data_IF_275497399817
#
_entry.id   IF_275497399817
#
_cell.length_a   1.000
_cell.length_b   1.000
_cell.length_c   1.000
_cell.angle_alpha   90.00
_cell.angle_beta   90.00
_cell.angle_gamma   90.00
#
_symmetry.space_group_name_H-M   'P 1'
#
loop_
_entity.id
_entity.type
_entity.pdbx_description
1 polymer ?
#
# COMPACT_ATOMS: atom_id res chain seq x y z
N UNK A 1 33.16 -75.21 32.77
CA UNK A 1 32.83 -74.20 32.45
C UNK A 1 31.41 -74.86 32.17
N UNK A 2 30.01 -74.11 32.32
CA UNK A 2 29.49 -73.44 32.92
C UNK A 2 29.52 -72.36 31.90
N UNK A 3 27.97 -71.73 32.01
CA UNK A 3 26.86 -71.98 32.24
C UNK A 3 25.71 -71.85 30.89
N UNK A 4 24.42 -72.29 31.06
CA UNK A 4 23.37 -72.15 31.65
C UNK A 4 22.89 -70.52 31.55
N UNK A 5 21.40 -70.37 31.79
CA UNK A 5 19.98 -70.73 31.80
C UNK A 5 19.94 -70.54 30.13
N UNK A 6 18.30 -70.88 29.94
CA UNK A 6 17.15 -70.19 30.20
C UNK A 6 16.11 -71.14 29.30
N UNK A 7 15.03 -71.56 29.68
CA UNK A 7 13.77 -71.79 28.37
C UNK A 7 12.59 -71.10 28.02
N UNK A 8 12.07 -70.50 27.00
CA UNK A 8 10.37 -70.17 26.58
C UNK A 8 9.74 -71.20 25.77
N UNK A 9 8.46 -71.31 26.05
CA UNK A 9 7.85 -71.91 25.00
C UNK A 9 7.09 -71.60 24.15
N UNK A 10 6.54 -72.68 23.14
CA UNK A 10 5.79 -72.09 21.84
C UNK A 10 4.22 -73.12 22.06
N UNK A 11 3.64 -72.78 22.94
CA UNK A 11 1.79 -73.33 22.26
C UNK A 11 0.91 -72.95 23.88
N UNK A 12 0.25 -71.73 23.14
CA UNK A 12 -0.92 -72.73 23.16
C UNK A 12 -1.81 -70.59 22.48
N UNK A 13 -2.92 -71.16 21.46
CA UNK A 13 -3.47 -70.43 20.80
C UNK A 13 -4.79 -69.99 20.96
N UNK A 14 -5.48 -69.38 21.93
CA UNK A 14 -6.60 -69.04 21.69
C UNK A 14 -7.58 -67.70 22.52
N UNK A 15 -8.61 -67.03 22.58
CA UNK A 15 -9.05 -66.39 23.35
C UNK A 15 -8.72 -64.86 23.00
N UNK A 16 -7.81 -64.08 22.32
CA UNK A 16 -8.23 -62.97 21.71
C UNK A 16 -8.66 -61.98 20.73
N UNK A 17 -9.81 -62.98 20.34
CA UNK A 17 -10.46 -62.13 19.15
C UNK A 17 -11.57 -61.52 19.44
N UNK A 18 -12.02 -61.43 20.67
CA UNK A 18 -13.57 -61.12 20.78
C UNK A 18 -13.39 -59.27 21.34
N UNK A 19 -12.18 -58.84 21.43
CA UNK A 19 -12.13 -57.23 21.42
C UNK A 19 -11.88 -56.48 19.99
N UNK A 20 -11.04 -57.56 19.25
CA UNK A 20 -10.43 -56.86 17.49
C UNK A 20 -11.71 -57.35 16.60
N UNK A 21 -12.45 -58.33 16.56
CA UNK A 21 -13.64 -58.35 15.98
C UNK A 21 -14.48 -57.13 16.41
N UNK A 22 -14.95 -56.71 17.45
CA UNK A 22 -16.08 -55.25 18.20
C UNK A 22 -15.39 -54.59 17.29
N UNK A 23 -13.98 -54.03 17.74
CA UNK A 23 -13.13 -53.22 17.03
C UNK A 23 -13.47 -52.70 15.65
N UNK A 24 -13.48 -53.94 14.93
CA UNK A 24 -13.90 -53.90 13.39
C UNK A 24 -15.53 -53.50 13.05
N UNK A 25 -16.53 -54.05 14.01
CA UNK A 25 -17.94 -53.90 13.93
C UNK A 25 -18.26 -52.71 13.79
N UNK A 26 -17.22 -51.89 14.97
CA UNK A 26 -17.30 -50.44 15.40
C UNK A 26 -16.86 -49.18 14.29
N UNK A 27 -15.73 -50.09 13.44
CA UNK A 27 -15.47 -49.30 12.63
C UNK A 27 -16.31 -48.94 10.90
N UNK A 28 -17.50 -50.29 10.83
CA UNK A 28 -18.28 -50.12 10.20
C UNK A 28 -19.68 -49.41 10.39
N UNK A 29 -19.43 -49.00 12.00
CA UNK A 29 -20.46 -47.98 12.46
C UNK A 29 -20.51 -46.32 12.32
N UNK A 30 -20.45 -46.24 10.86
CA UNK A 30 -20.91 -44.79 10.83
C UNK A 30 -19.92 -43.79 10.92
N UNK A 31 -18.83 -43.88 11.44
CA UNK A 31 -18.64 -42.66 12.54
C UNK A 31 -18.01 -41.41 11.19
N UNK A 32 -18.39 -40.17 10.94
CA UNK A 32 -17.62 -39.68 9.89
C UNK A 32 -16.33 -39.28 10.56
N UNK A 33 -15.09 -39.61 9.40
CA UNK A 33 -13.87 -38.94 9.24
C UNK A 33 -13.96 -37.51 9.36
N UNK A 34 -12.80 -37.30 10.23
CA UNK A 34 -13.23 -35.55 10.71
C UNK A 34 -12.43 -35.08 9.11
N UNK A 35 -13.54 -34.55 8.92
CA UNK A 35 -13.38 -34.36 7.28
C UNK A 35 -11.98 -33.35 6.62
N UNK A 36 -11.68 -34.08 5.69
CA UNK A 36 -9.98 -33.15 5.91
C UNK A 36 -9.76 -31.59 5.11
N UNK A 37 -9.88 -30.68 6.20
CA UNK A 37 -10.09 -29.25 5.81
C UNK A 37 -8.89 -28.91 4.10
N UNK A 38 -10.20 -28.25 2.93
CA UNK A 38 -10.04 -28.26 1.91
C UNK A 38 -8.44 -27.34 1.60
N UNK A 39 -7.93 -27.40 0.53
CA UNK A 39 -6.66 -26.34 0.77
C UNK A 39 -7.17 -24.83 1.04
N UNK A 40 -8.44 -24.80 0.47
CA UNK A 40 -8.73 -23.23 0.53
C UNK A 40 -9.28 -22.71 1.53
N UNK A 41 -9.94 -23.74 2.83
CA UNK A 41 -10.03 -23.80 4.06
C UNK A 41 -8.82 -23.45 4.72
N UNK A 42 -7.59 -23.75 4.36
CA UNK A 42 -5.92 -24.01 4.89
C UNK A 42 -5.44 -22.94 5.04
N UNK A 43 -5.97 -22.48 3.75
CA UNK A 43 -5.30 -20.61 2.76
C UNK A 43 -5.84 -19.55 3.58
N UNK A 44 -7.24 -19.66 4.13
CA UNK A 44 -7.62 -18.97 4.75
C UNK A 44 -7.29 -19.04 6.14
N UNK A 45 -7.22 -19.73 7.04
CA UNK A 45 -6.65 -20.10 7.97
C UNK A 45 -5.11 -19.66 8.31
N UNK A 46 -4.23 -20.00 7.03
CA UNK A 46 -3.19 -19.34 7.17
C UNK A 46 -3.22 -17.71 6.74
N UNK A 47 -3.72 -17.13 6.15
CA UNK A 47 -4.18 -16.15 6.06
C UNK A 47 -4.65 -15.12 7.41
N UNK A 48 -5.81 -15.58 7.79
CA UNK A 48 -6.22 -15.27 9.08
C UNK A 48 -4.75 -15.10 10.53
N UNK A 49 -3.87 -15.83 9.73
CA UNK A 49 -3.05 -16.63 10.94
C UNK A 49 -2.01 -15.40 11.19
N UNK A 50 -1.54 -14.72 9.90
CA UNK A 50 -0.59 -13.72 9.67
C UNK A 50 -1.16 -12.30 9.07
N UNK A 51 -2.54 -11.97 9.26
CA UNK A 51 -3.03 -10.67 9.06
C UNK A 51 -4.73 -10.32 9.50
N UNK A 52 -4.65 -9.37 9.84
CA UNK A 52 -6.03 -8.43 9.99
C UNK A 52 -7.06 -7.89 8.91
N UNK A 53 -8.14 -8.58 8.40
CA UNK A 53 -8.63 -7.65 7.23
C UNK A 53 -9.96 -6.63 7.53
N UNK A 54 -10.06 -5.70 6.42
CA UNK A 54 -10.13 -4.69 6.44
C UNK A 54 -10.55 -4.03 5.02
N UNK A 55 -11.18 -3.08 4.98
CA UNK A 55 -11.62 -2.08 3.69
C UNK A 55 -11.24 -1.14 3.98
N UNK A 56 -11.44 -0.39 2.51
CA UNK A 56 -11.03 1.26 3.35
C UNK A 56 -11.94 1.84 2.71
N UNK A 57 -11.37 3.45 2.88
CA UNK A 57 -12.21 4.78 3.17
C UNK A 57 -13.05 4.33 1.46
N UNK A 58 -12.52 3.76 0.75
CA UNK A 58 -12.44 3.93 -0.88
C UNK A 58 -12.97 2.32 -1.37
N UNK A 59 -13.15 1.66 -0.68
CA UNK A 59 -13.73 0.62 -0.84
C UNK A 59 -12.86 -0.90 -1.04
N UNK A 60 -11.14 -0.54 -1.08
CA UNK A 60 -10.46 -1.53 -1.41
C UNK A 60 -10.21 -2.02 -0.11
N UNK A 61 -9.96 -3.85 -0.47
CA UNK A 61 -9.72 -4.77 0.26
C UNK A 61 -8.21 -5.23 0.66
N UNK A 62 -7.99 -5.07 2.04
CA UNK A 62 -6.71 -5.18 2.18
C UNK A 62 -6.60 -6.05 3.83
N UNK A 63 -5.16 -6.70 3.63
CA UNK A 63 -4.98 -7.29 4.50
C UNK A 63 -3.33 -6.12 5.38
N UNK A 64 -3.82 -6.23 6.87
CA UNK A 64 -2.64 -5.88 7.92
C UNK A 64 -1.66 -6.85 8.62
N UNK A 65 -0.51 -6.44 8.04
CA UNK A 65 0.66 -7.76 9.05
C UNK A 65 0.26 -7.76 10.74
N UNK A 66 -0.30 -8.93 11.00
CA UNK A 66 -0.10 -8.88 12.53
C UNK A 66 1.31 -8.99 13.58
N UNK A 67 2.01 -9.41 12.56
CA UNK A 67 3.74 -9.04 13.25
C UNK A 67 4.49 -8.33 12.05
N UNK A 68 5.38 -7.53 12.41
CA UNK A 68 6.45 -6.50 11.61
C UNK A 68 5.65 -5.65 11.05
N UNK A 69 6.33 -4.75 9.58
CA UNK A 69 5.49 -3.65 9.65
C UNK A 69 3.94 -3.36 9.17
N UNK A 70 3.27 -2.29 9.57
CA UNK A 70 2.18 -1.90 9.32
C UNK A 70 1.50 -1.21 7.87
N UNK A 71 2.29 -2.01 7.01
CA UNK A 71 2.67 -1.53 5.47
C UNK A 71 1.05 -2.87 5.24
N UNK A 72 0.04 -2.00 4.19
CA UNK A 72 -1.10 -2.98 4.19
C UNK A 72 -0.86 -3.79 3.16
N UNK A 73 -0.92 -4.82 2.81
CA UNK A 73 -1.00 -5.89 1.58
C UNK A 73 -2.63 -5.91 1.18
N UNK A 74 -2.78 -5.05 0.08
CA UNK A 74 -3.56 -5.43 -0.58
C UNK A 74 -4.25 -6.51 -1.33
N UNK A 75 -5.82 -7.01 -1.35
CA UNK A 75 -6.07 -8.22 -1.41
C UNK A 75 -6.19 -7.98 -3.36
N UNK A 76 -6.07 -6.97 -4.18
CA UNK A 76 -6.38 -6.92 -5.57
C UNK A 76 -5.28 -5.78 -6.30
N UNK A 77 -4.43 -6.29 -7.11
CA UNK A 77 -3.77 -5.13 -7.89
C UNK A 77 -2.35 -4.52 -7.57
N UNK A 78 -1.90 -5.67 -6.29
CA UNK A 78 -0.40 -5.41 -5.90
C UNK A 78 0.83 -6.09 -6.81
N UNK A 79 1.89 -5.60 -6.53
CA UNK A 79 3.08 -6.36 -7.73
C UNK A 79 3.96 -7.36 -6.23
N UNK A 80 3.62 -6.74 -5.13
CA UNK A 80 3.39 -8.63 -4.14
C UNK A 80 1.87 -8.48 -4.05
N UNK A 81 1.53 -9.58 -4.68
CA UNK A 81 0.19 -9.89 -4.07
C UNK A 81 -0.23 -10.82 -3.53
N UNK A 82 -0.94 -10.76 -2.10
CA UNK A 82 -1.06 -11.53 -1.31
C UNK A 82 -1.46 -13.20 -1.49
N UNK A 83 -2.09 -13.02 -2.92
CA UNK A 83 -1.75 -14.56 -3.43
C UNK A 83 -0.65 -15.32 -3.55
N UNK A 84 0.35 -14.86 -3.51
CA UNK A 84 1.52 -15.35 -4.21
C UNK A 84 2.23 -15.43 -2.68
N UNK A 85 2.43 -14.60 -1.63
CA UNK A 85 2.17 -15.29 -0.52
C UNK A 85 2.00 -15.63 0.40
N UNK A 86 0.83 -16.24 0.42
CA UNK A 86 -0.40 -17.36 0.57
C UNK A 86 0.23 -18.71 -0.15
N UNK A 87 1.01 -18.62 -1.37
CA UNK A 87 1.10 -19.67 -2.00
C UNK A 87 2.61 -20.36 -1.23
N UNK A 88 3.39 -18.98 -0.77
CA UNK A 88 4.46 -19.26 -0.63
C UNK A 88 4.68 -19.99 0.91
N UNK A 89 3.53 -19.68 1.79
CA UNK A 89 3.12 -19.78 2.77
C UNK A 89 2.26 -21.34 3.40
N UNK A 90 1.51 -21.79 2.23
CA UNK A 90 0.77 -22.99 1.79
C UNK A 90 2.04 -24.06 1.64
N UNK A 91 2.72 -23.37 0.53
CA UNK A 91 3.73 -24.68 0.16
C UNK A 91 4.82 -24.86 1.64
N UNK A 92 5.34 -23.90 2.58
CA UNK A 92 6.30 -23.92 3.51
C UNK A 92 5.79 -24.91 4.45
N UNK A 93 4.38 -24.78 5.04
CA UNK A 93 3.10 -25.86 5.54
C UNK A 93 2.79 -26.89 5.40
N UNK A 94 2.32 -26.98 4.03
CA UNK A 94 2.66 -28.69 3.79
C UNK A 94 3.11 -29.28 2.68
N UNK A 95 4.28 -28.86 2.16
CA UNK A 95 5.16 -29.28 1.30
C UNK A 95 4.25 -29.54 0.15
N UNK A 96 3.22 -28.91 -0.05
CA UNK A 96 2.82 -28.83 -1.59
C UNK A 96 2.05 -27.14 -2.26
N UNK A 97 2.33 -27.71 -3.83
CA UNK A 97 1.90 -26.05 -4.32
C UNK A 97 0.27 -26.16 -4.12
N UNK A 98 0.00 -24.79 -3.83
CA UNK A 98 -1.57 -24.46 -3.60
C UNK A 98 -2.12 -24.48 -4.92
N UNK A 99 -3.64 -25.24 -5.10
CA UNK A 99 -4.20 -25.14 -6.37
C UNK A 99 -4.54 -23.96 -6.33
N UNK A 100 -4.36 -23.35 -8.19
CA UNK A 100 -5.18 -22.04 -8.51
C UNK A 100 -6.30 -22.12 -7.95
N UNK A 101 -7.65 -22.87 -7.64
CA UNK A 101 -8.75 -22.64 -6.98
C UNK A 101 -8.73 -22.36 -5.74
N UNK A 102 -8.26 -23.16 -5.28
CA UNK A 102 -8.38 -22.93 -3.66
C UNK A 102 -7.54 -21.73 -3.02
N UNK A 103 -6.69 -21.24 -4.15
CA UNK A 103 -6.35 -19.80 -3.98
C UNK A 103 -6.87 -18.25 -4.42
N UNK A 104 -7.82 -18.63 -5.23
CA UNK A 104 -9.16 -17.82 -5.48
C UNK A 104 -10.40 -18.24 -4.37
N UNK A 105 -10.72 -19.08 -4.16
CA UNK A 105 -11.56 -19.04 -3.37
C UNK A 105 -11.38 -18.67 -2.00
N UNK A 106 -9.90 -18.82 -1.66
CA UNK A 106 -9.66 -18.34 -0.44
C UNK A 106 -9.71 -17.11 -0.30
N UNK A 107 -8.83 -16.24 -1.45
CA UNK A 107 -9.06 -14.66 -1.38
C UNK A 107 -10.47 -14.29 -1.41
N UNK A 108 -11.60 -14.60 -2.29
CA UNK A 108 -12.94 -14.12 -1.63
C UNK A 108 -13.68 -14.01 -1.02
N UNK A 109 -13.25 -15.26 -0.03
CA UNK A 109 -13.62 -15.48 1.35
C UNK A 109 -12.95 -14.20 2.25
N UNK A 110 -11.50 -14.04 1.80
CA UNK A 110 -10.87 -12.80 2.78
C UNK A 110 -11.05 -11.60 1.71
N UNK A 111 -12.14 -11.13 1.20
CA UNK A 111 -12.19 -10.29 0.43
C UNK A 111 -13.89 -9.69 0.76
N UNK A 112 -14.30 -10.91 1.62
CA UNK A 112 -15.84 -11.29 1.96
C UNK A 112 -15.22 -10.85 3.65
N UNK A 113 -14.55 -11.03 4.51
CA UNK A 113 -14.03 -10.98 5.66
C UNK A 113 -13.95 -9.24 5.67
N UNK A 114 -12.71 -9.00 4.94
CA UNK A 114 -12.33 -7.58 4.70
C UNK A 114 -13.43 -6.44 4.81
N UNK A 115 -14.38 -6.48 3.88
CA UNK A 115 -16.38 -5.89 3.33
C UNK A 115 -16.92 -6.15 4.75
N UNK A 116 -16.66 -6.86 5.85
CA UNK A 116 -17.61 -6.90 6.71
C UNK A 116 -17.45 -5.90 8.23
N UNK A 117 -15.77 -5.43 8.09
CA UNK A 117 -15.34 -4.78 8.96
C UNK A 117 -15.48 -3.18 8.50
N UNK A 118 -15.58 -2.15 9.53
CA UNK A 118 -15.90 -1.35 9.41
C UNK A 118 -14.34 -0.03 8.56
N UNK A 119 -15.17 0.76 7.81
CA UNK A 119 -13.67 1.63 6.47
C UNK A 119 -12.66 2.07 7.84
N UNK A 120 -11.39 1.74 7.04
CA UNK A 120 -10.11 2.51 7.98
C UNK A 120 -9.27 3.45 6.84
N UNK A 121 -8.69 4.17 7.33
CA UNK A 121 -8.15 4.94 6.18
C UNK A 121 -6.81 4.50 5.66
N UNK A 122 -6.25 4.68 4.92
CA UNK A 122 -5.34 4.58 4.13
C UNK A 122 -3.91 5.82 3.62
N UNK A 123 -3.15 5.84 4.15
CA UNK A 123 -2.15 6.80 3.67
C UNK A 123 -1.31 6.40 2.43
N UNK A 124 -1.02 7.23 1.70
CA UNK A 124 0.36 6.60 0.73
C UNK A 124 1.89 6.95 1.01
N UNK A 125 1.98 8.51 1.63
CA UNK A 125 3.30 8.90 2.08
C UNK A 125 2.79 9.95 3.23
N UNK A 126 2.16 10.04 3.67
CA UNK A 126 2.21 11.23 4.71
C UNK A 126 0.67 10.83 5.37
N UNK A 127 0.88 10.89 6.53
CA UNK A 127 -0.56 10.68 7.37
C UNK A 127 -0.27 11.63 9.16
N UNK A 128 -1.19 12.04 9.94
CA UNK A 128 -1.88 12.58 11.05
C UNK A 128 -1.97 11.81 12.37
N UNK A 129 -1.46 11.60 13.51
CA UNK A 129 -1.52 11.30 14.70
C UNK A 129 -1.39 11.91 15.54
N UNK A 130 -2.74 12.22 16.53
CA UNK A 130 -2.58 12.49 17.75
C UNK A 130 -2.33 14.39 17.62
N UNK A 131 -2.08 14.66 16.30
CA UNK A 131 -2.04 16.07 16.27
C UNK A 131 -0.64 16.27 15.66
N UNK A 132 0.36 15.40 15.33
CA UNK A 132 1.88 15.35 15.05
C UNK A 132 1.58 14.83 14.02
N UNK A 133 2.61 14.68 13.06
CA UNK A 133 2.42 14.10 10.77
C UNK A 133 3.45 13.08 11.31
N UNK A 134 2.71 12.31 10.30
CA UNK A 134 3.58 10.86 9.76
C UNK A 134 4.41 11.01 8.31
N UNK A 135 5.45 10.63 8.20
CA UNK A 135 5.98 10.66 7.13
C UNK A 135 6.82 9.56 6.52
N UNK A 136 5.63 8.08 5.87
CA UNK A 136 6.94 6.81 5.82
C UNK A 136 7.85 6.80 4.92
N UNK A 137 8.57 6.40 5.26
CA UNK A 137 10.43 6.10 4.89
C UNK A 137 9.69 5.33 3.70
N UNK A 138 9.34 4.53 3.28
CA UNK A 138 8.82 3.99 2.21
C UNK A 138 9.73 2.67 2.19
N UNK A 139 10.53 2.66 3.46
CA UNK A 139 11.74 1.13 3.25
C UNK A 139 10.74 -0.24 3.67
N UNK A 140 11.67 -1.03 3.31
CA UNK A 140 10.87 -2.73 3.76
C UNK A 140 10.73 -2.31 5.25
N UNK A 141 11.05 -1.91 6.50
CA UNK A 141 10.92 -2.02 7.56
C UNK A 141 9.69 -0.69 8.07
N UNK A 142 9.11 0.02 7.38
CA UNK A 142 8.03 0.42 7.68
C UNK A 142 7.71 1.55 8.45
N UNK A 143 8.87 2.07 8.91
CA UNK A 143 9.11 2.83 9.85
C UNK A 143 9.01 4.12 9.43
N UNK A 144 8.29 5.19 10.30
CA UNK A 144 8.05 6.68 9.24
C UNK A 144 9.42 7.96 10.38
N UNK A 145 8.99 8.82 10.04
CA UNK A 145 9.69 9.95 10.30
C UNK A 145 8.12 10.76 11.47
N UNK A 146 8.14 10.62 12.49
CA UNK A 146 7.07 11.57 13.38
C UNK A 146 7.53 12.63 13.37
N UNK A 147 7.16 14.17 12.96
CA UNK A 147 7.53 15.11 13.10
C UNK A 147 6.24 16.01 13.98
N UNK A 148 6.89 16.58 15.16
CA UNK A 148 5.77 17.39 16.19
C UNK A 148 6.68 18.64 16.77
N UNK A 149 5.46 19.11 17.95
CA UNK A 149 5.95 20.43 18.08
C UNK A 149 7.28 20.29 18.51
N UNK A 150 7.82 19.64 19.48
CA UNK A 150 9.28 19.98 19.38
C UNK A 150 10.24 19.00 18.93
N UNK A 151 10.60 18.92 17.47
CA UNK A 151 11.33 18.03 16.68
C UNK A 151 10.76 16.93 15.63
N UNK A 152 11.93 16.12 15.39
CA UNK A 152 11.17 14.70 14.53
C UNK A 152 12.21 13.77 15.24
N UNK A 153 11.41 12.02 15.23
CA UNK A 153 11.81 11.12 15.32
C UNK A 153 11.58 10.25 14.16
N UNK A 154 12.82 9.34 14.41
CA UNK A 154 11.76 7.62 13.58
C UNK A 154 11.51 6.89 14.31
N UNK A 155 10.33 6.85 14.27
CA UNK A 155 9.47 5.50 14.90
C UNK A 155 8.96 4.19 14.25
N UNK A 156 9.00 3.06 14.71
CA UNK A 156 9.16 1.74 13.87
C UNK A 156 8.00 1.04 13.71
N UNK A 157 6.82 1.56 14.36
CA UNK A 157 5.81 0.65 14.25
C UNK A 157 4.91 1.77 14.76
N UNK A 158 3.89 2.45 13.68
CA UNK A 158 3.34 3.71 14.21
C UNK A 158 2.23 2.89 14.29
N UNK A 159 0.80 2.95 14.88
CA UNK A 159 -0.38 2.90 14.77
C UNK A 159 -1.56 3.27 13.54
N UNK A 160 -0.70 3.81 12.58
CA UNK A 160 -1.05 4.31 11.31
C UNK A 160 -0.99 3.38 9.91
N UNK A 161 -2.01 3.35 9.20
CA UNK A 161 -2.22 2.24 8.01
C UNK A 161 -1.40 2.85 6.83
N UNK A 162 -0.14 2.40 6.23
CA UNK A 162 0.16 2.96 5.00
C UNK A 162 0.09 1.71 3.74
N UNK A 163 -0.38 2.64 2.83
CA UNK A 163 -0.54 1.68 1.46
C UNK A 163 0.46 2.10 0.37
N UNK A 164 1.42 1.11 0.49
CA UNK A 164 2.67 1.86 -0.88
C UNK A 164 2.33 0.72 -2.40
N UNK A 165 2.46 1.41 -3.51
CA UNK A 165 2.47 1.16 -4.51
C UNK A 165 3.59 0.89 -5.45
N UNK A 166 3.67 0.33 -6.67
CA UNK A 166 5.10 0.22 -7.31
C UNK A 166 5.27 1.78 -7.84
N UNK A 167 4.73 2.86 -7.62
CA UNK A 167 5.70 3.89 -7.27
C UNK A 167 6.32 4.86 -6.45
N UNK A 168 5.93 4.40 -4.85
CA UNK A 168 6.46 4.26 -3.71
C UNK A 168 7.64 3.73 -3.77
N UNK A 169 9.23 4.58 -3.79
CA UNK A 169 10.41 4.31 -3.13
C UNK A 169 10.76 4.51 -1.20
N UNK A 170 11.53 4.18 -1.00
CA UNK A 170 12.17 4.31 0.27
C UNK A 170 12.75 6.14 -0.23
N UNK A 171 12.98 6.52 0.67
CA UNK A 171 13.55 7.76 1.59
C UNK A 171 14.77 7.11 2.20
N UNK A 172 15.73 8.06 2.44
CA UNK A 172 17.37 7.96 2.67
C UNK A 172 16.54 7.97 4.37
N UNK A 173 17.89 7.23 5.14
CA UNK A 173 17.46 7.85 6.37
C UNK A 173 17.53 9.31 6.68
N UNK A 174 16.93 10.28 7.75
CA UNK A 174 16.85 11.27 7.86
C UNK A 174 18.28 11.54 9.01
N UNK A 175 18.85 12.83 8.85
CA UNK A 175 20.23 12.82 9.19
C UNK A 175 19.59 14.13 10.13
N UNK A 176 19.59 14.89 11.26
CA UNK A 176 19.61 16.03 11.47
C UNK A 176 20.76 16.86 11.58
N UNK A 177 20.70 18.28 11.39
CA UNK A 177 21.13 19.33 11.84
C UNK A 177 21.99 20.10 10.17
N UNK A 178 21.65 19.83 9.33
CA UNK A 178 21.54 20.39 8.08
C UNK A 178 21.16 21.49 8.47
N UNK A 179 21.60 22.41 7.22
CA UNK A 179 20.37 23.77 6.99
C UNK A 179 19.31 23.71 5.04
N UNK A 180 18.34 24.12 5.63
CA UNK A 180 17.68 24.50 4.40
C UNK A 180 18.20 25.30 3.30
N UNK A 181 19.24 25.89 3.67
CA UNK A 181 20.21 26.80 2.30
C UNK A 181 21.15 25.86 1.71
N UNK A 182 21.64 24.77 2.62
CA UNK A 182 22.04 23.93 1.46
C UNK A 182 20.91 23.02 0.33
N UNK A 183 19.56 23.36 -0.01
CA UNK A 183 18.66 23.08 -0.76
C UNK A 183 18.77 23.99 -1.90
N UNK A 184 19.58 24.67 -1.89
CA UNK A 184 19.27 26.30 -2.68
C UNK A 184 20.58 25.84 -3.77
N UNK A 185 21.28 25.21 -3.38
CA UNK A 185 22.51 24.68 -3.90
C UNK A 185 22.44 23.88 -5.04
N UNK A 186 21.18 23.31 -4.94
CA UNK A 186 20.83 22.61 -6.15
C UNK A 186 19.81 22.22 -6.81
N UNK A 187 18.64 23.38 -6.53
CA UNK A 187 17.94 24.33 -7.41
C UNK A 187 18.10 25.48 -8.06
N UNK A 188 17.73 25.97 -9.12
CA UNK A 188 18.02 26.87 -10.04
C UNK A 188 16.94 27.61 -9.56
N UNK A 189 16.93 28.72 -8.57
CA UNK A 189 15.61 29.31 -7.94
C UNK A 189 16.07 30.62 -7.51
N UNK A 190 15.56 31.96 -7.95
CA UNK A 190 15.52 33.09 -7.23
C UNK A 190 14.75 33.01 -6.12
N UNK A 191 16.24 33.93 -5.09
CA UNK A 191 16.13 34.07 -3.64
C UNK A 191 14.13 34.44 -3.60
N UNK A 192 13.83 35.49 -3.84
CA UNK A 192 12.03 36.10 -4.09
C UNK A 192 11.16 34.22 -4.23
N UNK A 193 11.59 33.57 -4.58
CA UNK A 193 10.35 32.47 -5.30
C UNK A 193 11.17 31.09 -3.82
N UNK A 194 12.02 31.31 -3.28
CA UNK A 194 12.12 30.38 -2.13
C UNK A 194 11.30 30.01 -1.25
N UNK A 195 10.30 31.03 -0.67
CA UNK A 195 9.41 30.84 0.30
C UNK A 195 8.23 30.48 -0.51
N UNK A 196 7.78 29.95 -1.89
CA UNK A 196 6.84 29.56 -2.09
C UNK A 196 7.21 27.60 -2.71
N UNK A 197 8.69 27.57 -2.42
CA UNK A 197 8.88 26.02 -2.16
C UNK A 197 8.98 25.72 -1.03
N UNK A 198 9.03 26.04 -0.20
CA UNK A 198 9.33 25.99 1.34
C UNK A 198 7.96 26.09 1.81
N UNK A 199 6.79 26.69 1.66
CA UNK A 199 5.61 26.68 2.02
C UNK A 199 4.86 25.56 1.14
N UNK A 200 5.02 25.29 -0.20
CA UNK A 200 4.84 23.70 -0.25
C UNK A 200 5.18 22.64 -0.30
N UNK A 201 6.55 22.87 0.39
CA UNK A 201 6.75 21.13 0.95
C UNK A 201 7.20 21.39 2.40
N UNK A 202 6.22 22.52 3.56
CA UNK A 202 5.41 22.49 4.57
C UNK A 202 4.04 21.66 4.33
N UNK A 203 3.10 22.31 3.44
CA UNK A 203 1.88 22.41 3.35
C UNK A 203 1.52 20.67 2.46
N UNK A 204 2.76 20.04 2.01
CA UNK A 204 2.47 18.23 1.65
C UNK A 204 3.02 17.79 3.03
N UNK A 205 3.33 18.39 3.87
CA UNK A 205 3.07 17.37 4.94
C UNK A 205 1.86 17.30 6.06
N UNK A 206 1.02 18.23 5.47
CA UNK A 206 -0.33 18.45 5.76
C UNK A 206 -1.44 17.56 5.70
N UNK A 207 -1.47 16.86 5.42
CA UNK A 207 -2.85 15.83 5.27
C UNK A 207 -4.21 16.44 4.59
N UNK A 208 -4.84 17.14 5.84
CA UNK A 208 -6.05 17.59 5.72
C UNK A 208 -6.09 19.15 5.26
N UNK A 209 -5.39 19.72 4.88
CA UNK A 209 -5.31 21.08 3.81
C UNK A 209 -5.40 21.01 2.41
N UNK A 210 -6.36 21.54 1.46
CA UNK A 210 -5.90 21.83 0.77
C UNK A 210 -4.43 21.99 0.28
N UNK A 211 -3.71 21.64 -0.87
CA UNK A 211 -2.39 21.45 -1.37
C UNK A 211 -2.37 22.59 -2.35
N UNK A 212 -1.35 24.02 -2.49
CA UNK A 212 -1.00 24.73 -3.61
C UNK A 212 -0.11 23.73 -4.36
N UNK A 213 -0.73 23.88 -5.94
CA UNK A 213 0.09 23.60 -6.77
C UNK A 213 1.49 24.36 -6.93
N UNK A 214 2.60 23.83 -7.14
CA UNK A 214 3.56 23.96 -7.43
C UNK A 214 3.90 24.42 -8.94
N UNK A 215 3.92 25.54 -9.90
CA UNK A 215 4.34 25.27 -10.85
C UNK A 215 5.97 26.13 -11.39
N UNK A 216 6.19 25.28 -12.18
CA UNK A 216 8.37 25.66 -12.63
C UNK A 216 7.99 25.78 -13.78
N UNK A 217 8.27 27.51 -14.34
CA UNK A 217 8.54 27.97 -15.37
C UNK A 217 9.53 28.46 -15.83
N UNK A 218 9.95 28.71 -16.81
CA UNK A 218 11.11 29.37 -17.46
C UNK A 218 11.86 28.55 -18.70
N UNK A 219 12.90 29.43 -19.24
CA UNK A 219 13.65 29.03 -20.30
C UNK A 219 13.69 27.31 -20.55
N UNK A 220 14.10 26.76 -21.70
CA UNK A 220 14.74 25.60 -22.23
C UNK A 220 16.03 25.39 -21.39
N UNK A 221 16.14 24.56 -20.58
CA UNK A 221 17.48 24.20 -20.23
C UNK A 221 17.34 24.61 -18.90
N UNK A 222 16.77 25.21 -17.93
CA UNK A 222 16.81 25.86 -17.16
C UNK A 222 17.12 25.25 -15.31
N UNK A 223 17.13 24.58 -16.18
CA UNK A 223 17.14 22.82 -14.93
C UNK A 223 15.71 22.53 -14.42
N UNK A 224 14.57 23.05 -14.59
CA UNK A 224 12.89 22.62 -14.12
C UNK A 224 12.81 21.30 -13.65
N UNK A 225 13.07 20.55 -14.59
CA UNK A 225 12.60 19.10 -14.68
C UNK A 225 13.86 18.32 -13.76
N UNK A 226 14.74 18.90 -13.36
CA UNK A 226 15.53 18.07 -12.39
C UNK A 226 14.87 18.90 -11.03
N UNK A 227 15.05 19.84 -10.83
CA UNK A 227 14.26 20.98 -9.58
C UNK A 227 13.35 19.95 -9.04
N UNK A 228 12.45 19.85 -10.36
CA UNK A 228 11.02 19.10 -10.15
C UNK A 228 11.16 17.37 -9.51
N UNK A 229 12.45 16.91 -9.70
CA UNK A 229 12.52 15.89 -9.30
C UNK A 229 13.34 15.73 -8.26
N UNK A 230 14.35 16.94 -7.36
CA UNK A 230 14.51 17.11 -6.41
C UNK A 230 13.74 17.20 -5.54
N UNK A 231 12.16 17.94 -5.38
CA UNK A 231 11.27 18.16 -4.31
C UNK A 231 10.56 17.18 -4.44
N UNK A 232 9.95 16.30 -5.64
CA UNK A 232 9.67 15.06 -5.45
C UNK A 232 10.32 14.51 -4.69
N UNK A 233 11.67 13.97 -4.86
CA UNK A 233 11.74 13.22 -3.73
C UNK A 233 12.42 13.54 -2.66
N UNK A 234 12.21 14.36 -1.87
CA UNK A 234 12.39 15.02 -0.82
C UNK A 234 10.89 14.10 0.09
N UNK A 235 9.83 14.21 -0.87
CA UNK A 235 8.67 13.67 0.10
C UNK A 235 8.35 12.25 -0.06
N UNK A 236 8.00 12.12 -1.57
CA UNK A 236 7.67 11.11 -2.26
C UNK A 236 8.60 10.14 -3.18
N UNK A 237 9.83 9.92 -3.20
CA UNK A 237 10.58 9.19 -4.09
C UNK A 237 9.97 7.96 -4.64
N UNK A 238 10.24 8.39 -5.99
CA UNK A 238 9.70 7.30 -6.85
C UNK A 238 10.47 7.05 -8.12
N UNK A 239 10.15 5.69 -8.50
CA UNK A 239 10.64 5.42 -10.36
C UNK A 239 10.47 5.83 -11.14
N UNK A 240 9.17 7.11 -11.13
CA UNK A 240 8.92 8.01 -11.69
C UNK A 240 8.33 9.00 -11.58
N UNK A 241 9.25 9.66 -11.12
CA UNK A 241 8.93 10.54 -10.53
C UNK A 241 8.34 12.25 -10.66
N UNK A 242 8.55 12.19 -11.82
CA UNK A 242 7.92 13.02 -13.38
C UNK A 242 7.01 11.91 -14.17
N UNK A 243 6.15 12.65 -14.62
CA UNK A 243 5.40 12.11 -15.69
C UNK A 243 5.05 13.32 -16.67
N UNK A 244 4.49 12.26 -18.02
CA UNK A 244 4.44 13.29 -19.30
C UNK A 244 2.62 13.68 -18.88
N UNK A 245 1.90 14.54 -19.37
CA UNK A 245 1.02 15.47 -19.14
C UNK A 245 0.26 13.97 -19.60
N UNK A 246 -1.04 13.84 -18.69
CA UNK A 246 -1.99 12.70 -18.88
C UNK A 246 -2.95 13.26 -20.17
N UNK A 247 -3.30 12.13 -20.93
CA UNK A 247 -4.15 12.31 -22.11
C UNK A 247 -5.36 12.56 -21.82
N UNK A 248 -6.07 12.28 -20.92
CA UNK A 248 -7.25 11.76 -20.53
C UNK A 248 -7.73 11.28 -18.69
N UNK A 249 -8.67 11.35 -18.24
CA UNK A 249 -8.96 11.34 -17.08
C UNK A 249 -8.56 9.88 -16.48
N UNK A 250 -8.63 9.21 -17.26
CA UNK A 250 -8.26 7.54 -16.82
C UNK A 250 -6.66 7.46 -16.62
N UNK A 251 -5.88 7.87 -17.59
CA UNK A 251 -4.21 8.55 -17.20
C UNK A 251 -4.13 9.41 -15.99
N UNK A 252 -4.94 10.24 -15.49
CA UNK A 252 -4.96 10.82 -14.48
C UNK A 252 -5.11 10.28 -13.00
N UNK A 253 -6.30 9.86 -13.24
CA UNK A 253 -6.37 8.66 -11.72
C UNK A 253 -5.32 7.85 -11.57
N UNK A 254 -5.09 7.23 -12.83
CA UNK A 254 -3.90 6.35 -12.97
C UNK A 254 -3.06 6.84 -11.87
N UNK A 255 -2.01 8.35 -12.63
CA UNK A 255 -0.86 8.89 -12.35
C UNK A 255 -0.93 9.11 -10.54
N UNK A 256 -2.09 9.34 -10.60
CA UNK A 256 -2.50 10.02 -8.86
C UNK A 256 -2.88 9.24 -7.89
N UNK A 257 -3.76 7.94 -8.04
CA UNK A 257 -4.18 7.35 -7.52
C UNK A 257 -2.81 6.15 -6.18
N UNK A 258 -1.45 6.27 -7.37
CA UNK A 258 -0.46 5.73 -6.39
C UNK A 258 0.48 6.26 -6.08
N UNK A 259 0.84 7.79 -5.83
CA UNK A 259 1.83 8.45 -5.37
C UNK A 259 1.21 9.36 -4.53
N UNK A 260 1.57 10.45 -3.10
CA UNK A 260 1.22 11.56 -2.85
C UNK A 260 1.71 12.73 -3.74
N UNK A 261 2.64 12.44 -3.77
CA UNK A 261 3.35 13.89 -4.70
C UNK A 261 3.64 12.88 -6.62
N UNK A 262 2.45 14.00 -7.43
CA UNK A 262 2.43 13.56 -8.80
C UNK A 262 2.99 14.89 -9.43
N UNK A 263 3.90 14.43 -9.82
CA UNK A 263 5.46 15.45 -10.93
C UNK A 263 4.49 14.81 -12.47
N UNK A 264 4.23 16.28 -13.15
CA UNK A 264 3.95 16.46 -14.78
C UNK A 264 5.32 17.68 -15.26
N UNK A 265 5.66 16.79 -15.93
CA UNK A 265 6.63 17.10 -16.94
C UNK A 265 7.08 17.72 -18.05
N UNK A 266 7.03 19.12 -18.86
CA UNK A 266 6.80 19.68 -20.03
C UNK A 266 5.55 19.88 -20.25
N UNK A 267 4.56 20.74 -19.34
CA UNK A 267 3.28 21.17 -19.96
C UNK A 267 3.60 21.91 -20.92
N UNK A 268 2.82 22.41 -21.90
CA UNK A 268 3.31 23.52 -22.77
C UNK A 268 2.10 24.04 -23.11
N UNK A 269 0.33 23.26 -22.48
CA UNK A 269 -0.57 24.03 -22.21
C UNK A 269 -1.80 22.99 -21.55
N UNK A 270 -2.62 23.52 -20.49
CA UNK A 270 -3.56 23.01 -19.68
C UNK A 270 -4.77 22.79 -20.56
N UNK A 271 -5.13 21.64 -20.44
CA UNK A 271 -7.12 21.45 -21.12
C UNK A 271 -7.94 22.01 -19.98
N UNK A 272 -8.98 22.27 -19.85
CA UNK A 272 -9.86 22.76 -18.70
C UNK A 272 -10.33 20.95 -17.99
N UNK A 273 -10.35 20.22 -18.44
CA UNK A 273 -10.86 19.14 -17.51
C UNK A 273 -9.39 18.41 -17.07
N UNK A 274 -8.16 18.79 -17.32
CA UNK A 274 -6.98 18.40 -16.40
C UNK A 274 -6.88 19.64 -15.22
N UNK A 275 -6.80 20.75 -15.83
CA UNK A 275 -7.60 22.12 -14.83
C UNK A 275 -8.42 21.57 -13.46
N UNK A 276 -9.33 21.34 -14.14
CA UNK A 276 -10.78 21.00 -13.13
C UNK A 276 -9.88 19.79 -12.23
N UNK A 277 -9.89 18.81 -12.98
CA UNK A 277 -8.96 17.65 -12.28
C UNK A 277 -7.38 17.91 -11.19
N UNK A 278 -7.06 19.00 -11.69
CA UNK A 278 -6.15 18.93 -10.50
C UNK A 278 -6.53 19.77 -9.42
N UNK A 279 -7.75 20.80 -9.52
CA UNK A 279 -8.41 21.75 -8.55
C UNK A 279 -9.22 20.58 -7.42
N UNK A 280 -9.65 19.40 -7.94
CA UNK A 280 -10.64 18.63 -7.40
C UNK A 280 -9.04 17.47 -6.25
N UNK A 281 -8.25 17.58 -7.27
CA UNK A 281 -6.65 16.76 -6.75
C UNK A 281 -6.36 17.26 -5.25
N UNK A 282 -6.33 18.92 -5.35
CA UNK A 282 -5.71 19.61 -4.48
C UNK A 282 -6.59 19.65 -3.23
N UNK A 283 -7.74 19.69 -3.77
CA UNK A 283 -8.68 20.33 -2.61
C UNK A 283 -9.17 18.51 -1.73
N UNK A 284 -8.98 17.66 -2.28
CA UNK A 284 -9.38 16.32 -2.02
C UNK A 284 -10.86 16.13 -2.66
N UNK A 285 -11.52 16.54 -3.76
CA UNK A 285 -12.88 16.37 -3.83
C UNK A 285 -12.75 15.36 -4.78
N UNK A 286 -13.66 14.25 -4.63
CA UNK A 286 -14.32 13.18 -5.48
C UNK A 286 -14.62 13.62 -6.72
N UNK A 287 -13.46 12.52 -7.82
CA UNK A 287 -14.30 11.82 -9.11
C UNK A 287 -15.08 10.55 -9.54
N UNK A 288 -16.28 11.11 -9.59
CA UNK A 288 -17.04 10.10 -9.83
C UNK A 288 -16.87 9.79 -11.41
N UNK A 289 -16.45 7.97 -11.20
CA UNK A 289 -16.60 7.63 -12.45
C UNK A 289 -17.53 6.00 -12.65
N UNK A 290 -17.79 5.65 -13.09
CA UNK A 290 -18.02 3.75 -14.15
C UNK A 290 -16.48 4.02 -14.45
N UNK A 291 -16.58 2.14 -13.77
CA UNK A 291 -15.44 1.43 -14.11
C UNK A 291 -14.90 1.09 -15.71
N UNK A 292 -13.94 1.35 -16.25
CA UNK A 292 -14.59 0.18 -17.49
C UNK A 292 -13.58 -1.00 -17.33
N UNK A 293 -14.28 -1.50 -18.04
CA UNK A 293 -13.69 -3.75 -18.13
C UNK A 293 -14.15 -4.48 -16.42
N UNK A 294 -15.53 -3.30 -15.97
CA UNK A 294 -16.54 -4.73 -15.28
C UNK A 294 -17.59 -3.80 -15.41
N UNK A 295 -18.88 -4.40 -16.03
CA UNK A 295 -20.46 -3.79 -15.82
C UNK A 295 -20.90 -3.41 -14.52
N UNK A 296 -21.57 -2.15 -14.62
CA UNK A 296 -22.39 -1.34 -13.80
C UNK A 296 -21.81 -0.68 -12.61
N UNK A 297 -20.40 -0.73 -12.18
CA UNK A 297 -20.00 -0.44 -11.37
C UNK A 297 -19.35 0.94 -11.15
N UNK A 298 -19.90 2.08 -10.73
CA UNK A 298 -19.67 3.29 -10.09
C UNK A 298 -18.59 3.53 -9.45
N UNK A 299 -17.43 3.48 -9.90
CA UNK A 299 -16.30 3.98 -8.27
C UNK A 299 -16.34 5.36 -8.07
N UNK A 300 -16.12 5.96 -6.93
CA UNK A 300 -15.66 7.28 -6.39
C UNK A 300 -14.33 7.53 -5.89
N UNK A 301 -13.50 8.32 -7.15
CA UNK A 301 -11.98 8.17 -6.53
C UNK A 301 -12.06 9.82 -6.00
N UNK A 302 -12.10 9.52 -4.85
CA UNK A 302 -11.58 10.76 -3.91
C UNK A 302 -10.35 10.51 -2.98
N UNK A 303 -9.55 11.44 -3.97
CA UNK A 303 -7.86 11.43 -3.24
C UNK A 303 -7.42 13.37 -3.17
N UNK A 304 -6.83 13.24 -2.17
CA UNK A 304 -6.08 14.81 -2.27
C UNK A 304 -4.63 14.44 -2.25
N UNK A 305 -4.01 15.24 -3.12
CA UNK A 305 -2.47 15.22 -3.91
C UNK A 305 -1.75 16.14 -3.76
N UNK A 306 -0.88 16.54 -3.65
CA UNK A 306 0.59 17.27 -3.78
C UNK A 306 0.86 17.77 -5.28
N UNK A 307 0.70 18.72 -5.88
CA UNK A 307 0.69 18.58 -7.60
C UNK A 307 2.16 19.94 -7.83
N UNK A 308 3.29 19.32 -8.63
CA UNK A 308 4.46 19.60 -9.08
C UNK A 308 4.21 19.54 -10.54
N UNK A 309 3.63 20.80 -11.33
CA UNK A 309 4.23 21.16 -12.42
C UNK A 309 5.38 21.99 -13.20
N UNK A 310 6.19 21.51 -14.17
CA UNK A 310 6.53 22.25 -14.65
C UNK A 310 6.78 22.30 -16.50
N UNK A 311 7.03 23.37 -17.36
CA UNK A 311 6.49 23.92 -19.05
C UNK A 311 7.88 25.28 -18.92
N UNK A 312 7.36 26.00 -20.24
CA UNK A 312 8.17 27.09 -20.84
C UNK A 312 7.45 28.09 -20.65
N UNK A 313 6.16 27.88 -21.06
CA UNK A 313 5.60 29.05 -20.27
C UNK A 313 3.92 27.60 -20.00
N UNK A 314 3.59 28.22 -18.88
CA UNK A 314 2.54 27.30 -18.64
C UNK A 314 0.77 27.85 -18.75
N UNK A 315 1.07 28.92 -19.66
CA UNK A 315 -0.49 29.75 -19.24
C UNK A 315 -0.45 30.42 -18.06
N UNK A 316 -1.33 31.26 -18.39
CA UNK A 316 -1.83 32.06 -16.65
C UNK A 316 -2.34 31.27 -15.70
N UNK A 317 -1.74 30.75 -15.16
CA UNK A 317 -2.01 29.65 -13.61
C UNK A 317 -2.28 30.47 -12.45
N UNK A 318 -2.20 31.66 -12.71
CA UNK A 318 -2.66 32.62 -12.05
C UNK A 318 -3.01 33.99 -11.88
N UNK A 319 -4.37 33.77 -12.29
CA UNK A 319 -5.72 34.88 -12.19
C UNK A 319 -6.80 34.72 -12.19
N UNK A 320 -7.57 33.64 -11.94
CA UNK A 320 -9.09 33.22 -11.93
C UNK A 320 -9.39 33.95 -10.12
N UNK A 321 -9.30 35.37 -10.06
CA UNK A 321 -9.97 36.37 -9.18
C UNK A 321 -10.75 37.59 -9.35
N UNK A 322 -11.07 37.51 -10.62
CA UNK A 322 -11.39 39.14 -11.27
C UNK A 322 -13.14 39.00 -10.62
N UNK A 323 -13.19 40.38 -9.45
CA UNK A 323 -14.26 40.35 -8.62
C UNK A 323 -15.33 41.42 -9.90
N UNK A 324 -16.48 40.45 -10.24
CA UNK A 324 -17.67 41.27 -10.40
C UNK A 324 -18.42 41.22 -9.50
#
# INVERSE_FOLDING_TARGET
>A
MSEDIIKGPWTEFQSVNGELDKLVEQIDAGEEKPSKKSASTILVEIAESLYEFSVSDTGDTFGVPKSGSKVVQMLRGGKTSLRSELSREYFQRTGRAAPQQALADALLVLEGIAQAGDPVPLHLRVARLEGDLLLDLGDATGRVVRIGAGGWSVEPNPPVLFRRTALTAALPDPVGGSDVEELWQHLNVAPEDRPLILAWLVAALHVDIPHPILSIGGEQGSGKSTAAKALTGILDPSPVPLRKPPRDGEAWVTAASGSWVVGIDNISAIADWLSDAMCRAVTGDGDVRRKLYTDGDMHVFAFRRCLILNGIDIGPCAAIWRKG
#
